data_IF_618218246548
#
_entry.id   IF_618218246548
#
_cell.length_a   1.000
_cell.length_b   1.000
_cell.length_c   1.000
_cell.angle_alpha   90.00
_cell.angle_beta   90.00
_cell.angle_gamma   90.00
#
_symmetry.space_group_name_H-M   'P 1'
#
loop_
_entity.id
_entity.type
_entity.pdbx_description
1 polymer ?
#
# COMPACT_ATOMS: atom_id res chain seq x y z
N UNK A 1 -22.09 -2.27 11.23
CA UNK A 1 -21.19 -3.18 11.57
C UNK A 1 -20.10 -3.37 10.75
N UNK A 2 -19.20 -3.87 11.13
CA UNK A 2 -17.57 -3.67 10.51
C UNK A 2 -18.00 -3.97 8.89
N UNK A 3 -17.71 -3.00 8.11
CA UNK A 3 -17.19 -2.98 6.81
C UNK A 3 -17.42 -4.45 6.00
N UNK A 4 -17.66 -5.07 5.11
CA UNK A 4 -17.11 -6.52 5.11
C UNK A 4 -16.30 -6.48 4.35
N UNK A 5 -14.55 -6.58 4.65
CA UNK A 5 -13.52 -6.58 3.82
C UNK A 5 -13.42 -6.93 2.44
N UNK A 6 -13.62 -6.86 1.40
CA UNK A 6 -13.31 -6.87 -0.20
C UNK A 6 -11.57 -7.55 0.12
N UNK A 7 -11.52 -8.72 -0.11
CA UNK A 7 -9.99 -9.38 -0.93
C UNK A 7 -9.05 -8.54 -2.17
N UNK A 8 -8.25 -8.93 -2.04
CA UNK A 8 -7.75 -8.61 -3.38
C UNK A 8 -7.74 -9.74 -4.55
N UNK A 9 -8.06 -10.47 -3.97
CA UNK A 9 -8.43 -12.03 -5.45
C UNK A 9 -10.06 -12.10 -4.88
N UNK A 10 -10.59 -10.77 -4.58
CA UNK A 10 -12.42 -10.80 -5.14
C UNK A 10 -12.55 -10.88 -6.95
N UNK A 11 -13.38 -11.54 -7.47
CA UNK A 11 -13.48 -11.43 -8.73
C UNK A 11 -13.79 -9.48 -9.12
N UNK A 12 -14.59 -8.93 -8.27
CA UNK A 12 -14.55 -7.63 -8.40
C UNK A 12 -13.21 -6.92 -9.41
N UNK A 13 -12.35 -7.06 -7.95
CA UNK A 13 -11.22 -6.40 -8.45
C UNK A 13 -10.69 -6.80 -9.48
N UNK A 14 -10.58 -7.52 -9.69
CA UNK A 14 -9.68 -9.20 -11.30
C UNK A 14 -10.37 -8.63 -12.41
N UNK A 15 -11.99 -8.18 -12.51
CA UNK A 15 -12.61 -7.99 -13.57
C UNK A 15 -12.74 -6.50 -14.10
N UNK A 16 -12.36 -5.80 -12.99
CA UNK A 16 -12.44 -3.82 -12.92
C UNK A 16 -11.58 -3.63 -14.46
N UNK A 17 -12.57 -3.09 -15.39
CA UNK A 17 -11.59 -2.59 -16.29
C UNK A 17 -10.10 -1.76 -16.09
N UNK A 18 -9.40 -1.38 -17.28
CA UNK A 18 -8.21 -0.65 -17.37
C UNK A 18 -8.48 0.03 -18.34
N UNK A 19 -8.35 1.45 -17.71
CA UNK A 19 -8.28 2.50 -19.00
C UNK A 19 -6.73 3.43 -18.53
N UNK A 20 -5.30 2.72 -18.84
CA UNK A 20 -4.09 3.81 -18.49
C UNK A 20 -3.87 4.85 -18.91
N UNK A 21 -3.86 5.77 -17.85
CA UNK A 21 -3.71 7.04 -18.44
C UNK A 21 -2.32 7.63 -18.57
N UNK A 22 -1.41 6.99 -19.21
CA UNK A 22 -0.32 6.90 -19.23
C UNK A 22 0.69 8.27 -18.73
N UNK A 23 -0.02 8.52 -17.83
CA UNK A 23 0.60 9.78 -16.59
C UNK A 23 2.13 9.62 -15.64
N UNK A 24 3.08 10.40 -16.28
CA UNK A 24 4.49 10.24 -15.83
C UNK A 24 4.66 9.72 -14.19
N UNK A 25 6.06 9.47 -13.92
CA UNK A 25 6.27 9.08 -12.37
C UNK A 25 6.83 10.67 -11.71
N UNK A 26 7.10 10.22 -10.65
CA UNK A 26 7.72 11.36 -9.55
C UNK A 26 8.49 10.58 -8.78
N UNK A 27 9.89 10.80 -8.38
CA UNK A 27 10.67 10.32 -7.61
C UNK A 27 10.11 10.96 -6.15
N UNK A 28 9.69 10.52 -5.02
CA UNK A 28 9.58 11.26 -4.09
C UNK A 28 10.29 11.86 -2.76
N UNK A 29 11.85 11.00 -3.01
CA UNK A 29 13.02 11.37 -2.40
C UNK A 29 13.54 13.31 -2.68
N UNK A 30 13.34 14.28 -1.70
CA UNK A 30 13.52 15.95 -1.91
C UNK A 30 12.32 16.09 -2.52
N UNK A 31 10.62 15.50 -2.96
CA UNK A 31 9.87 15.74 -3.74
C UNK A 31 9.01 17.05 -3.16
N UNK A 32 9.18 16.95 -1.49
CA UNK A 32 8.16 17.78 -0.40
C UNK A 32 8.45 17.97 0.72
N UNK A 33 8.54 18.96 1.30
CA UNK A 33 9.39 19.16 2.61
C UNK A 33 8.56 18.30 3.75
N UNK A 34 7.18 18.33 3.85
CA UNK A 34 6.15 17.51 4.48
C UNK A 34 6.21 16.07 4.20
N UNK A 35 6.94 15.61 3.68
CA UNK A 35 7.15 14.06 2.77
C UNK A 35 8.36 13.71 3.17
N UNK A 36 8.83 13.14 4.50
CA UNK A 36 9.54 12.24 4.63
C UNK A 36 10.07 10.55 3.44
N UNK A 37 11.34 10.37 3.34
CA UNK A 37 11.19 9.22 2.93
C UNK A 37 12.40 8.11 3.42
N UNK A 38 11.82 6.72 3.69
CA UNK A 38 12.62 6.17 4.20
C UNK A 38 14.04 5.61 3.56
N UNK A 39 15.21 6.07 2.98
CA UNK A 39 15.88 5.54 2.69
C UNK A 39 16.86 4.61 2.33
N UNK A 40 16.80 4.04 3.71
CA UNK A 40 17.43 3.07 4.72
C UNK A 40 16.87 1.80 4.56
N UNK A 41 15.65 1.37 4.17
CA UNK A 41 14.31 0.37 3.73
C UNK A 41 14.75 -0.41 4.65
N UNK A 42 14.69 -0.10 5.69
CA UNK A 42 14.42 -0.79 7.05
C UNK A 42 13.29 -1.95 6.71
N UNK A 43 12.52 -1.40 6.35
CA UNK A 43 10.65 -2.09 6.33
C UNK A 43 10.85 -2.55 5.07
N UNK A 44 11.20 -3.00 3.91
CA UNK A 44 11.29 -3.61 2.75
C UNK A 44 12.57 -4.45 1.99
N UNK A 45 12.19 -4.96 1.40
CA UNK A 45 13.05 -6.46 0.37
C UNK A 45 13.71 -5.59 -0.88
N UNK A 46 12.76 -4.68 -1.45
CA UNK A 46 13.01 -4.21 -2.73
C UNK A 46 14.32 -3.73 -2.94
N UNK A 47 14.90 -3.88 -3.81
CA UNK A 47 16.30 -3.41 -4.11
C UNK A 47 16.28 -2.18 -5.46
N UNK A 48 14.96 -2.14 -5.57
CA UNK A 48 15.11 -1.56 -7.07
C UNK A 48 15.26 0.04 -6.90
N UNK A 49 15.70 0.61 -7.77
CA UNK A 49 16.52 2.17 -7.45
C UNK A 49 15.16 2.94 -7.21
N UNK A 50 14.07 2.48 -8.18
CA UNK A 50 12.64 3.20 -8.01
C UNK A 50 11.61 2.88 -7.24
N UNK A 51 11.94 2.26 -5.88
CA UNK A 51 10.76 2.40 -4.64
C UNK A 51 10.42 3.47 -4.01
N UNK A 52 10.84 4.56 -4.65
CA UNK A 52 9.87 6.26 -4.53
C UNK A 52 9.44 6.56 -4.98
N UNK A 53 9.05 6.12 -6.51
CA UNK A 53 8.87 6.54 -7.52
C UNK A 53 6.83 6.23 -7.55
N UNK A 54 6.06 7.37 -7.75
CA UNK A 54 4.64 6.86 -7.88
C UNK A 54 4.48 7.86 -8.91
N UNK A 55 3.02 7.39 -9.48
CA UNK A 55 2.54 8.41 -10.28
C UNK A 55 2.55 9.51 -10.01
N UNK A 56 2.10 10.36 -10.82
CA UNK A 56 2.36 11.89 -10.46
C UNK A 56 0.71 12.09 -9.95
N UNK A 57 0.09 12.02 -10.30
CA UNK A 57 -1.06 12.27 -9.41
C UNK A 57 -1.13 11.84 -7.79
N UNK A 58 -0.58 10.42 -7.81
CA UNK A 58 0.06 9.74 -6.49
C UNK A 58 0.59 11.04 -5.52
N UNK A 59 1.73 11.32 -6.11
CA UNK A 59 2.76 12.46 -5.35
C UNK A 59 1.66 13.89 -5.01
N UNK A 60 0.90 14.37 -6.49
CA UNK A 60 -0.05 15.66 -5.51
C UNK A 60 -0.84 15.53 -4.88
N UNK A 61 -1.54 14.17 -4.64
CA UNK A 61 -2.24 13.53 -3.35
C UNK A 61 -1.97 14.09 -2.32
N UNK A 62 -0.46 13.35 -2.07
CA UNK A 62 0.23 13.00 -1.17
C UNK A 62 0.66 14.19 -0.52
N UNK A 63 0.85 15.29 -0.81
CA UNK A 63 1.00 16.53 -0.79
C UNK A 63 -0.05 16.62 0.51
N UNK A 64 -1.46 17.22 -0.90
CA UNK A 64 -2.72 17.51 -0.09
C UNK A 64 -2.95 16.47 1.28
N UNK A 65 -2.80 15.34 1.33
CA UNK A 65 -2.59 15.08 2.51
C UNK A 65 -1.67 15.24 3.49
N UNK A 66 -0.38 15.41 3.36
CA UNK A 66 0.44 15.84 4.05
C UNK A 66 0.80 17.69 4.86
N UNK A 67 -0.44 18.35 3.94
CA UNK A 67 -1.12 19.76 4.33
C UNK A 67 -2.33 19.63 5.38
N UNK A 68 -2.93 18.37 5.28
CA UNK A 68 -3.81 18.23 6.31
C UNK A 68 -3.49 17.46 7.50
N UNK A 69 -2.05 17.13 7.73
CA UNK A 69 -1.70 16.63 9.12
C UNK A 69 -1.36 17.80 9.96
N UNK A 70 -1.43 17.73 11.04
CA UNK A 70 -0.67 18.95 12.33
C UNK A 70 0.29 19.07 12.02
N UNK A 71 0.88 20.47 11.93
CA UNK A 71 2.01 20.71 11.69
C UNK A 71 3.47 19.86 12.72
N UNK A 72 3.12 19.60 13.45
CA UNK A 72 4.56 19.04 13.86
C UNK A 72 4.64 17.59 13.35
N UNK A 73 4.17 16.93 12.56
CA UNK A 73 3.86 15.74 11.71
C UNK A 73 4.18 15.93 10.08
N UNK A 74 4.91 14.75 9.57
CA UNK A 74 5.07 14.51 7.79
C UNK A 74 4.81 12.94 7.89
N UNK A 75 4.30 12.66 6.73
CA UNK A 75 4.56 11.73 6.09
C UNK A 75 5.77 11.05 5.79
N UNK A 76 5.62 9.83 6.19
CA UNK A 76 7.09 8.73 5.95
C UNK A 76 6.60 8.00 5.44
N UNK A 77 7.07 8.08 3.98
CA UNK A 77 7.08 7.06 2.90
C UNK A 77 7.96 6.51 2.99
N UNK A 78 7.70 5.03 3.44
CA UNK A 78 8.68 3.72 3.36
C UNK A 78 8.78 3.38 2.24
N UNK A 79 8.00 2.74 0.86
CA UNK A 79 7.52 2.00 -0.50
C UNK A 79 6.50 2.81 -1.20
N UNK A 80 6.83 3.07 -2.40
CA UNK A 80 6.28 3.25 -3.97
C UNK A 80 5.87 2.45 -4.44
N UNK A 81 6.94 2.35 -5.70
CA UNK A 81 6.79 1.11 -7.22
C UNK A 81 7.51 0.02 -6.14
N UNK A 82 7.46 -1.01 -6.78
CA UNK A 82 7.67 -2.53 -6.83
C UNK A 82 7.54 -3.29 -7.78
N UNK A 83 8.99 -3.91 -8.43
CA UNK A 83 8.88 -4.27 -9.57
C UNK A 83 8.06 -5.44 -9.81
N UNK A 84 7.10 -5.86 -10.77
CA UNK A 84 6.25 -6.85 -10.84
C UNK A 84 6.66 -8.69 -10.46
N UNK A 85 7.98 -8.30 -11.01
CA UNK A 85 8.51 -9.66 -11.03
C UNK A 85 8.76 -9.94 -9.59
N UNK A 86 8.92 -8.87 -8.72
CA UNK A 86 9.43 -9.28 -7.08
C UNK A 86 7.92 -9.36 -6.44
N UNK A 87 6.93 -8.68 -7.10
CA UNK A 87 5.55 -9.05 -6.57
C UNK A 87 4.89 -10.12 -6.74
N UNK A 88 5.80 -10.87 -8.01
CA UNK A 88 4.85 -12.42 -8.06
C UNK A 88 5.88 -13.37 -7.73
N UNK A 89 7.41 -13.07 -7.41
CA UNK A 89 7.82 -14.08 -6.11
C UNK A 89 7.23 -13.82 -4.70
N UNK A 90 7.00 -12.73 -3.92
CA UNK A 90 6.69 -12.56 -3.05
C UNK A 90 5.14 -13.34 -2.26
N UNK A 91 4.19 -13.08 -3.68
CA UNK A 91 2.81 -13.86 -4.07
C UNK A 91 3.15 -15.69 -3.86
N UNK A 92 4.03 -16.11 -4.51
CA UNK A 92 4.58 -17.58 -4.75
C UNK A 92 5.11 -18.26 -3.95
N UNK A 93 6.16 -17.56 -2.94
CA UNK A 93 6.46 -17.90 -2.15
C UNK A 93 5.75 -18.02 -0.62
N UNK A 94 4.62 -16.93 -0.21
CA UNK A 94 3.65 -17.14 0.48
C UNK A 94 2.56 -18.53 0.09
N UNK A 95 2.30 -18.26 -1.07
CA UNK A 95 1.74 -19.68 -1.47
C UNK A 95 2.10 -20.82 -1.53
N UNK A 96 3.33 -21.00 -1.57
CA UNK A 96 4.33 -22.24 -1.68
C UNK A 96 4.21 -22.65 0.37
N UNK A 97 4.64 -21.61 1.20
CA UNK A 97 4.33 -21.49 2.71
C UNK A 97 3.18 -21.92 2.81
N UNK A 98 1.93 -21.59 2.83
CA UNK A 98 0.93 -22.00 3.34
C UNK A 98 0.23 -23.44 2.50
N UNK A 99 1.06 -23.81 1.58
CA UNK A 99 0.91 -25.14 1.35
C UNK A 99 1.77 -26.01 1.97
N UNK A 100 2.81 -25.86 2.63
CA UNK A 100 3.70 -26.43 3.56
C UNK A 100 3.20 -26.91 4.58
N UNK A 101 2.15 -25.78 5.51
CA UNK A 101 2.13 -25.46 6.82
C UNK A 101 0.34 -25.53 7.24
N UNK A 102 -0.36 -25.51 6.32
CA UNK A 102 -1.48 -25.92 6.29
C UNK A 102 -2.06 -27.36 6.39
N UNK A 103 -2.85 -27.75 7.09
CA UNK A 103 -2.87 -29.23 7.32
C UNK A 103 -4.63 -29.03 8.58
N UNK A 104 -5.47 -29.26 7.28
CA UNK A 104 -5.71 -30.04 6.18
C UNK A 104 -5.44 -28.95 5.30
N UNK A 105 -4.52 -29.40 3.86
CA UNK A 105 -4.77 -28.38 3.06
C UNK A 105 -5.77 -28.32 2.12
N UNK A 106 -5.96 -26.71 2.24
CA UNK A 106 -7.32 -26.30 1.16
C UNK A 106 -7.30 -26.70 -0.38
N UNK A 107 -8.01 -26.72 -0.55
CA UNK A 107 -8.19 -26.21 -2.56
C UNK A 107 -7.67 -25.21 -2.91
N UNK A 108 -7.13 -25.04 -4.06
CA UNK A 108 -6.61 -23.95 -4.48
C UNK A 108 -7.06 -23.00 -4.85
N UNK A 109 -8.30 -22.63 -4.49
CA UNK A 109 -9.17 -21.35 -4.63
C UNK A 109 -9.04 -20.75 -3.13
N UNK A 110 -9.02 -21.51 -2.31
CA UNK A 110 -8.97 -20.95 -1.22
C UNK A 110 -7.44 -20.78 -0.93
N UNK A 111 -6.63 -21.46 -1.47
CA UNK A 111 -5.26 -20.98 -0.94
C UNK A 111 -4.91 -19.68 -1.72
N UNK A 112 -5.03 -19.16 -2.92
CA UNK A 112 -5.03 -18.23 -3.41
C UNK A 112 -5.95 -17.16 -2.50
N UNK A 113 -6.82 -17.07 -1.73
CA UNK A 113 -7.79 -16.39 -0.97
C UNK A 113 -7.02 -16.00 0.05
N UNK A 114 -6.03 -17.20 0.91
CA UNK A 114 -5.91 -16.92 1.99
C UNK A 114 -4.30 -16.14 1.90
N UNK A 115 -3.45 -16.32 0.28
CA UNK A 115 -2.48 -15.95 0.38
C UNK A 115 -2.59 -14.19 0.12
N UNK A 116 -3.78 -13.96 -0.66
CA UNK A 116 -4.12 -12.15 -0.68
C UNK A 116 -4.57 -11.98 0.29
N UNK A 117 -4.34 -12.47 1.67
CA UNK A 117 -4.84 -11.55 2.65
C UNK A 117 -3.64 -11.03 2.97
N UNK A 118 -2.43 -11.20 2.30
CA UNK A 118 -0.97 -10.63 2.88
C UNK A 118 0.00 -10.21 1.91
N UNK A 119 -0.34 -10.75 0.88
CA UNK A 119 0.35 -10.49 -0.98
C UNK A 119 -0.72 -10.31 -1.53
N UNK A 120 -1.10 -9.19 -2.24
CA UNK A 120 -1.55 -9.53 -3.23
C UNK A 120 -1.21 -9.97 -4.50
N UNK A 121 -2.36 -10.56 -5.39
CA UNK A 121 -1.95 -11.35 -6.71
C UNK A 121 -1.21 -10.20 -7.67
N UNK A 122 -0.21 -10.96 -8.20
CA UNK A 122 0.28 -9.69 -9.35
C UNK A 122 -0.60 -9.38 -10.05
N UNK A 123 -1.59 -9.62 -10.90
CA UNK A 123 -2.70 -9.01 -11.89
C UNK A 123 -3.08 -7.86 -10.88
N UNK A 124 -3.56 -7.60 -9.86
CA UNK A 124 -4.10 -6.65 -8.83
C UNK A 124 -3.38 -5.78 -8.23
N UNK A 125 -2.18 -6.35 -8.10
CA UNK A 125 -1.09 -5.71 -7.28
C UNK A 125 -0.89 -4.14 -7.64
N UNK A 126 -1.13 -3.20 -6.76
CA UNK A 126 -1.20 -1.46 -7.07
C UNK A 126 0.38 -0.97 -6.95
N UNK A 127 1.51 -1.72 -6.12
CA UNK A 127 2.76 -1.35 -6.06
C UNK A 127 3.30 -1.20 -7.57
N UNK A 128 3.13 -2.35 -8.27
CA UNK A 128 3.76 -2.51 -9.17
C UNK A 128 3.17 -1.72 -10.34
N UNK A 129 2.06 -0.86 -10.37
CA UNK A 129 1.75 0.23 -11.23
C UNK A 129 1.82 1.31 -10.56
N UNK A 130 2.74 1.86 -9.77
CA UNK A 130 3.42 3.48 -8.97
C UNK A 130 1.89 4.02 -8.61
N UNK A 131 0.74 3.07 -8.32
CA UNK A 131 -0.47 3.72 -7.43
C UNK A 131 -0.36 3.45 -6.34
N UNK A 132 0.21 2.68 -5.58
CA UNK A 132 0.25 2.28 -4.40
C UNK A 132 1.75 2.87 -3.36
N UNK A 133 1.38 3.22 -2.39
CA UNK A 133 2.47 3.82 -1.14
C UNK A 133 2.00 3.14 -0.09
N UNK A 134 2.84 2.49 0.83
CA UNK A 134 3.47 2.26 1.87
C UNK A 134 4.00 3.34 2.84
N UNK A 135 3.29 3.94 3.73
CA UNK A 135 3.79 4.89 4.75
C UNK A 135 2.98 4.87 5.93
N UNK A 136 3.99 5.68 6.82
CA UNK A 136 3.30 5.82 8.52
C UNK A 136 3.54 7.69 8.69
N UNK A 137 3.78 8.05 9.79
CA UNK A 137 3.86 9.33 10.32
C UNK A 137 5.30 9.45 11.07
N UNK A 138 6.19 10.34 10.91
CA UNK A 138 7.40 10.67 11.57
C UNK A 138 7.09 12.22 11.61
N UNK A 139 8.35 12.51 12.99
CA UNK A 139 7.84 13.74 13.98
C UNK A 139 8.79 14.89 13.44
N UNK A 140 8.82 16.43 13.96
CA UNK A 140 9.49 17.01 13.61
C UNK A 140 10.89 16.85 13.60
N UNK A 141 11.36 15.28 14.70
CA UNK A 141 12.35 15.63 15.22
C UNK A 141 12.96 14.23 14.45
N UNK A 142 12.32 13.84 13.59
CA UNK A 142 12.97 12.45 13.00
C UNK A 142 12.12 10.87 13.87
N UNK A 143 11.48 11.27 14.48
CA UNK A 143 10.78 10.20 15.11
C UNK A 143 9.25 9.59 14.73
N UNK A 144 9.47 8.39 14.30
CA UNK A 144 8.64 7.71 13.64
C UNK A 144 7.61 7.55 14.80
N UNK A 145 6.33 7.29 14.40
CA UNK A 145 5.28 7.68 15.15
C UNK A 145 4.64 6.10 15.35
N UNK A 146 4.08 5.89 16.58
CA UNK A 146 3.76 4.94 16.92
C UNK A 146 2.18 4.67 16.21
N UNK A 147 2.39 3.41 15.64
CA UNK A 147 1.02 2.76 14.94
C UNK A 147 0.19 1.74 15.55
N UNK A 148 0.68 1.40 16.93
CA UNK A 148 0.01 -0.10 17.15
C UNK A 148 0.91 -1.55 17.34
N UNK A 149 1.41 -1.67 15.62
CA UNK A 149 2.33 -2.38 15.20
C UNK A 149 3.40 -1.89 13.81
N UNK A 150 4.50 -2.66 14.24
CA UNK A 150 4.75 -2.50 13.27
C UNK A 150 4.73 -2.61 11.62
N UNK A 151 5.13 -1.74 10.16
CA UNK A 151 4.89 -1.79 9.35
C UNK A 151 5.27 -3.55 8.56
N UNK A 152 4.72 -4.45 7.80
CA UNK A 152 4.73 -5.62 7.53
C UNK A 152 4.67 -6.40 8.58
N UNK A 153 3.95 -6.55 9.62
CA UNK A 153 3.40 -7.29 10.74
C UNK A 153 2.50 -7.82 10.14
N UNK A 154 2.18 -9.30 10.46
CA UNK A 154 1.15 -10.20 9.93
C UNK A 154 -0.37 -10.11 10.80
N UNK A 155 -1.22 -10.72 10.47
CA UNK A 155 -2.19 -10.90 11.50
C UNK A 155 -2.03 -11.95 12.62
N UNK A 156 -1.73 -12.73 12.45
CA UNK A 156 -0.89 -13.47 13.10
C UNK A 156 0.04 -13.19 14.13
N UNK A 157 1.52 -12.43 13.84
CA UNK A 157 2.21 -11.41 14.65
C UNK A 157 1.89 -10.74 15.53
N UNK A 158 0.33 -10.32 14.85
CA UNK A 158 0.14 -9.25 15.47
C UNK A 158 -1.32 -9.33 16.25
N UNK A 159 -1.37 -10.52 16.36
CA UNK A 159 -3.28 -10.87 16.68
C UNK A 159 -4.04 -9.55 16.30
N UNK A 160 -3.93 -9.41 14.81
CA UNK A 160 -4.69 -8.68 13.92
C UNK A 160 -4.15 -7.45 14.02
N UNK A 161 -3.25 -6.67 15.35
CA UNK A 161 -3.42 -5.39 15.12
C UNK A 161 -2.76 -4.74 14.31
N UNK A 162 -2.40 -5.12 13.20
CA UNK A 162 -2.31 -5.02 11.71
C UNK A 162 -3.63 -4.16 11.13
N UNK A 163 -4.61 -4.56 11.37
CA UNK A 163 -5.58 -4.35 10.37
C UNK A 163 -6.09 -2.78 10.71
N UNK A 164 -6.36 -1.77 9.74
CA UNK A 164 -6.55 -0.62 10.20
C UNK A 164 -6.99 0.12 11.00
N UNK A 165 -8.74 -0.88 11.09
CA UNK A 165 -9.39 -0.27 12.17
C UNK A 165 -9.77 -1.15 13.55
N UNK A 166 -8.56 -1.81 13.75
CA UNK A 166 -8.00 -2.66 15.38
C UNK A 166 -8.18 -1.81 16.26
N UNK A 167 -8.93 -2.23 17.18
CA UNK A 167 -9.18 -1.44 18.73
C UNK A 167 -8.45 -2.15 19.74
N UNK A 168 -7.82 -2.53 19.47
CA UNK A 168 -7.28 -3.55 20.63
C UNK A 168 -5.34 -3.49 20.48
N UNK A 169 -5.15 -1.98 19.94
CA UNK A 169 -4.30 -1.37 20.53
C UNK A 169 -4.27 -0.06 21.36
N UNK A 170 -2.89 1.08 21.29
CA UNK A 170 -2.85 1.97 22.12
C UNK A 170 -3.88 2.96 22.04
N UNK A 171 -4.43 3.50 22.93
CA UNK A 171 -5.33 4.81 22.49
C UNK A 171 -4.31 5.88 21.52
N UNK A 172 -3.41 6.15 22.41
CA UNK A 172 -2.43 7.15 21.62
C UNK A 172 -2.07 6.91 19.85
N UNK A 173 -1.98 5.13 19.58
CA UNK A 173 -1.51 4.66 18.45
C UNK A 173 -2.83 4.49 17.35
N UNK A 174 -4.39 4.78 18.25
CA UNK A 174 -5.28 4.50 17.10
C UNK A 174 -6.02 5.68 17.22
N UNK A 175 -5.21 6.88 17.79
CA UNK A 175 -5.41 7.81 17.64
C UNK A 175 -4.50 8.86 16.41
N UNK A 176 -3.19 7.78 16.43
CA UNK A 176 -2.32 8.52 15.39
C UNK A 176 -2.67 7.78 14.28
N UNK A 177 -3.48 7.01 13.59
CA UNK A 177 -4.33 6.45 12.44
C UNK A 177 -4.88 7.04 12.61
N UNK A 178 -5.89 7.64 13.05
CA UNK A 178 -6.95 8.14 12.96
C UNK A 178 -6.81 9.63 12.09
N UNK A 179 -5.16 10.26 12.74
CA UNK A 179 -4.58 11.38 11.95
C UNK A 179 -4.42 11.04 10.58
N UNK A 180 -3.77 10.12 10.26
CA UNK A 180 -3.00 9.38 9.03
C UNK A 180 -4.47 8.80 8.08
N UNK A 181 -5.56 8.29 8.61
CA UNK A 181 -6.93 7.89 7.79
C UNK A 181 -6.87 9.14 7.65
N UNK A 182 -7.56 10.17 8.39
CA UNK A 182 -8.21 11.11 8.06
C UNK A 182 -7.56 12.18 6.85
N UNK A 183 -6.44 12.58 6.59
CA UNK A 183 -5.45 13.23 5.94
C UNK A 183 -5.36 12.02 4.61
N UNK A 184 -5.44 11.27 4.29
CA UNK A 184 -5.27 10.40 3.54
C UNK A 184 -6.75 10.21 2.52
N UNK A 185 -7.93 9.61 3.53
CA UNK A 185 -8.93 9.57 2.76
C UNK A 185 -9.34 11.01 2.06
N UNK A 186 -9.42 12.09 2.91
CA UNK A 186 -9.57 13.80 2.17
C UNK A 186 -8.60 13.56 0.95
N UNK A 187 -7.79 12.90 0.84
CA UNK A 187 -6.61 13.37 -0.65
C UNK A 187 -7.39 12.57 -1.93
N UNK A 188 -7.78 11.36 -1.60
CA UNK A 188 -8.39 10.48 -2.37
C UNK A 188 -7.74 8.93 -2.53
N UNK A 189 -7.14 8.72 -1.19
CA UNK A 189 -6.81 7.53 -1.30
C UNK A 189 -7.56 6.32 -0.94
N UNK A 190 -7.42 5.11 -1.47
CA UNK A 190 -8.23 4.07 -0.79
C UNK A 190 -7.29 3.23 0.20
N UNK A 191 -7.27 2.56 1.60
CA UNK A 191 -6.83 1.80 2.24
C UNK A 191 -7.01 0.67 2.25
N UNK A 192 -5.92 -0.44 2.01
CA UNK A 192 -6.55 -1.77 2.25
C UNK A 192 -6.46 -2.34 4.26
N UNK A 193 -7.82 -2.35 3.72
CA UNK A 193 -8.16 -2.62 5.78
C UNK A 193 -7.40 -3.65 6.37
N UNK A 194 -6.69 -4.66 5.66
CA UNK A 194 -5.85 -5.41 6.47
C UNK A 194 -4.50 -5.17 6.91
N UNK A 195 -4.09 -3.82 6.47
CA UNK A 195 -2.87 -2.81 6.64
C UNK A 195 -3.04 -1.57 6.66
N UNK A 196 -2.49 -1.06 7.94
CA UNK A 196 -3.02 0.15 8.31
C UNK A 196 -2.00 1.40 7.54
N UNK A 197 -0.31 0.58 6.88
CA UNK A 197 0.19 1.29 6.01
C UNK A 197 -0.09 1.65 4.37
N UNK A 198 -0.57 0.82 4.09
CA UNK A 198 -1.16 0.43 2.49
C UNK A 198 -1.80 1.02 2.36
N UNK A 199 -1.83 2.44 1.20
CA UNK A 199 -3.24 2.99 0.54
C UNK A 199 -2.39 3.40 -0.72
N UNK A 200 -3.75 3.62 -1.35
CA UNK A 200 -3.27 3.39 -2.76
C UNK A 200 -4.57 4.23 -3.57
N UNK A 201 -4.37 5.11 -4.81
CA UNK A 201 -5.09 5.75 -5.97
C UNK A 201 -4.95 4.95 -7.02
N UNK A 202 -6.56 4.91 -7.53
CA UNK A 202 -6.25 5.16 -9.03
C UNK A 202 -6.23 2.94 -10.04
N UNK A 203 -5.54 2.64 -8.94
CA UNK A 203 -5.45 0.99 -9.22
C UNK A 203 -6.79 0.06 -9.64
N UNK A 204 -6.89 -0.92 -9.37
CA UNK A 204 -8.01 -1.95 -9.46
C UNK A 204 -8.79 -2.13 -8.07
N UNK A 205 -8.35 -1.71 -7.11
CA UNK A 205 -8.41 -2.07 -5.59
C UNK A 205 -9.32 -1.07 -5.30
N UNK A 206 -8.74 0.40 -5.50
CA UNK A 206 -9.40 1.80 -5.63
C UNK A 206 -10.20 1.95 -6.04
N UNK A 207 -11.01 1.26 -7.74
CA UNK A 207 -11.45 1.69 -8.32
C UNK A 207 -12.94 1.11 -7.64
N UNK A 208 -12.98 -0.59 -7.60
CA UNK A 208 -13.84 -0.81 -6.98
C UNK A 208 -14.71 -0.12 -5.52
N UNK A 209 -13.25 0.02 -4.90
CA UNK A 209 -13.84 0.62 -3.34
C UNK A 209 -14.42 2.01 -3.85
N UNK A 210 -13.91 2.75 -4.61
CA UNK A 210 -14.77 4.36 -5.01
C UNK A 210 -15.72 4.08 -5.88
N UNK A 211 -16.51 3.11 -6.37
CA UNK A 211 -16.80 3.20 -7.35
C UNK A 211 -17.11 3.60 -8.56
N UNK A 212 -15.58 3.30 -9.09
CA UNK A 212 -15.07 3.68 -10.45
C UNK A 212 -16.04 2.81 -11.35
N UNK A 213 -15.76 3.51 -12.53
CA UNK A 213 -15.83 2.42 -13.76
C UNK A 213 -14.70 1.86 -14.20
N UNK A 214 -13.66 1.80 -13.70
CA UNK A 214 -11.97 1.59 -14.34
C UNK A 214 -11.26 2.10 -13.39
N UNK A 215 -10.06 1.26 -13.38
CA UNK A 215 -8.41 1.53 -13.00
C UNK A 215 -8.21 2.54 -13.93
N UNK A 216 -7.24 3.61 -13.38
CA UNK A 216 -6.74 4.09 -14.30
C UNK A 216 -5.13 4.08 -14.43
N UNK A 217 -4.23 2.88 -13.56
CA UNK A 217 -3.15 2.60 -13.79
C UNK A 217 -3.09 1.12 -13.55
N UNK A 218 -2.28 0.94 -14.98
CA UNK A 218 -1.85 -0.62 -14.88
C UNK A 218 -0.14 -1.00 -14.57
N UNK A 219 0.24 -1.97 -14.33
CA UNK A 219 1.67 -2.85 -13.83
C UNK A 219 2.71 -1.75 -14.85
N UNK A 220 3.45 -1.44 -14.23
CA UNK A 220 4.19 -0.56 -15.44
C UNK A 220 6.10 -1.61 -15.05
N UNK A 221 6.74 -1.67 -16.05
CA UNK A 221 8.01 -2.51 -16.44
C UNK A 221 9.63 -1.04 -15.57
N UNK A 222 10.13 -1.50 -15.22
CA UNK A 222 11.06 -0.38 -14.68
C UNK A 222 11.99 0.19 -15.34
N UNK A 223 11.55 0.15 -17.03
CA UNK A 223 12.54 0.68 -18.04
C UNK A 223 11.26 1.82 -18.11
N UNK A 224 10.35 1.64 -18.14
CA UNK A 224 9.55 2.44 -18.08
C UNK A 224 9.75 4.06 -17.34
N UNK A 225 10.17 3.30 -16.42
CA UNK A 225 10.46 4.69 -14.81
C UNK A 225 11.77 5.60 -15.26
N UNK A 226 12.17 4.73 -15.67
CA UNK A 226 14.03 5.45 -16.67
C UNK A 226 13.90 6.54 -17.63
N UNK A 227 12.57 6.48 -18.60
CA UNK A 227 12.67 7.42 -19.69
C UNK A 227 10.95 8.57 -18.67
N UNK A 228 10.69 8.61 -18.11
CA UNK A 228 9.66 9.46 -17.60
C UNK A 228 10.50 10.66 -16.68
N UNK A 229 11.50 10.77 -16.52
CA UNK A 229 12.54 11.54 -16.15
C UNK A 229 12.95 12.29 -16.50
N UNK A 230 12.81 12.52 -18.19
CA UNK A 230 12.89 13.50 -19.19
C UNK A 230 11.82 14.58 -19.25
#
# INVERSE_FOLDING_TARGET
MPATVIPLSDPAVRSIALQESHEGFVDLAGFHDRIAVDLDRRDIESRSPHFLKVRRSVAERLIAAAHALPASLRLYVKEGYRPLALQRRYFTEHLAHLRRTLNPLPDEDTLVALTSHYVAPPEVAAHPTGAAIDLTLISAEGIEIDMGTIMNATDQESSGACYTHNTFISRAAARNRQILIGALTRAGFTNYPSEWWHWSFGDRYWAVMQNESHAIYGPVDESMLDEASR
#
